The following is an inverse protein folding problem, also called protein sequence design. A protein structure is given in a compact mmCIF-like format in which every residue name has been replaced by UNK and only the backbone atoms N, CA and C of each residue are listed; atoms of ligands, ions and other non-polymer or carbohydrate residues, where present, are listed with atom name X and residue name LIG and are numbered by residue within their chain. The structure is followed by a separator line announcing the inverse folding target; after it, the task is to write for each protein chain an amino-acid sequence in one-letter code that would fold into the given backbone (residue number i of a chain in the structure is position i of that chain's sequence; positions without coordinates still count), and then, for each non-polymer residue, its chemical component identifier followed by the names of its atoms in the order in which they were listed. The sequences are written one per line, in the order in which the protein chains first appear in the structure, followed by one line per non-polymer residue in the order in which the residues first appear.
data_IF_474968648710
#
_entry.id   IF_474968648710
#
_cell.length_a   1.000
_cell.length_b   1.000
_cell.length_c   1.000
_cell.angle_alpha   90.00
_cell.angle_beta   90.00
_cell.angle_gamma   90.00
#
_symmetry.space_group_name_H-M   'P 1'
#
loop_
_entity.id
_entity.type
_entity.pdbx_description
1 polymer ?
#
# COMPACT_ATOMS: atom_id res chain seq x y z
N UNK A 1 -0.09 5.38 -8.17
CA UNK A 1 -0.89 5.93 -8.89
C UNK A 1 -0.68 5.54 -10.64
N UNK A 2 -1.78 5.59 -11.32
CA UNK A 2 -1.42 5.01 -13.15
C UNK A 2 -1.59 6.32 -13.97
N UNK A 3 -0.68 6.10 -14.56
CA UNK A 3 -0.09 7.24 -16.11
C UNK A 3 0.21 6.82 -17.27
N UNK A 4 -0.19 6.84 -18.18
CA UNK A 4 0.11 6.66 -19.74
C UNK A 4 0.01 4.40 -19.63
N UNK A 5 -0.89 4.00 -18.90
CA UNK A 5 -0.93 2.80 -18.66
C UNK A 5 0.41 2.02 -17.58
N UNK A 6 1.02 3.04 -17.34
CA UNK A 6 2.06 2.74 -16.18
C UNK A 6 2.11 3.21 -14.44
N UNK A 7 1.73 2.21 -13.51
CA UNK A 7 1.80 2.58 -11.99
C UNK A 7 3.20 3.30 -12.02
N UNK A 8 2.84 4.56 -10.92
CA UNK A 8 4.42 5.02 -10.35
C UNK A 8 3.15 4.91 -8.89
N UNK A 9 4.97 4.69 -7.92
CA UNK A 9 4.85 4.91 -6.46
C UNK A 9 4.55 6.78 -6.21
N UNK A 10 3.34 7.32 -5.62
CA UNK A 10 3.43 8.55 -5.40
C UNK A 10 3.72 8.48 -3.68
N UNK A 11 3.80 7.65 -3.21
CA UNK A 11 4.35 7.74 -1.18
C UNK A 11 4.26 6.12 -0.73
N UNK A 12 4.82 6.50 0.15
CA UNK A 12 5.01 5.06 1.26
C UNK A 12 4.39 5.40 2.71
N UNK A 13 3.86 4.60 3.40
CA UNK A 13 3.53 5.05 5.15
C UNK A 13 4.92 4.73 5.78
N UNK A 14 5.12 4.73 7.08
CA UNK A 14 5.49 4.19 7.99
C UNK A 14 6.00 2.45 8.12
N UNK A 15 7.02 2.19 8.25
CA UNK A 15 7.50 0.28 8.48
C UNK A 15 7.19 -0.11 9.89
N UNK A 16 6.03 -0.65 10.04
CA UNK A 16 5.38 -1.33 11.21
C UNK A 16 5.91 -2.32 11.08
N UNK A 17 6.91 -2.69 12.50
CA UNK A 17 7.28 -4.17 13.30
C UNK A 17 6.89 -4.89 13.77
N UNK A 18 6.18 -5.74 13.80
CA UNK A 18 5.51 -7.17 14.66
C UNK A 18 4.08 -7.11 15.05
N UNK A 19 3.52 -6.51 13.91
CA UNK A 19 1.94 -6.51 13.95
C UNK A 19 1.27 -7.15 12.84
N UNK A 20 0.67 -8.31 13.41
CA UNK A 20 -0.47 -9.00 12.43
C UNK A 20 -1.67 -8.06 12.09
N UNK A 21 -2.19 -6.53 12.66
CA UNK A 21 -3.08 -5.71 11.73
C UNK A 21 -2.50 -4.25 12.11
N UNK A 22 -1.36 -4.54 10.83
CA UNK A 22 -0.72 -2.86 11.16
C UNK A 22 -1.80 -1.59 10.70
N UNK A 23 -2.14 -0.80 11.59
CA UNK A 23 -2.75 0.45 11.82
C UNK A 23 -1.44 1.78 10.99
N UNK A 24 -1.35 2.33 10.01
CA UNK A 24 -1.16 2.99 9.23
C UNK A 24 -1.37 4.47 9.67
N UNK A 25 -0.63 5.50 9.80
CA UNK A 25 -0.88 6.81 10.31
C UNK A 25 -0.62 7.83 9.57
N UNK A 26 0.06 7.49 8.00
CA UNK A 26 0.80 8.67 7.21
C UNK A 26 -0.21 9.02 6.53
N UNK A 27 -0.71 9.88 5.78
CA UNK A 27 -1.89 10.51 5.56
C UNK A 27 -1.59 10.49 3.95
N UNK A 28 -1.58 10.27 2.87
CA UNK A 28 -1.48 10.58 1.20
C UNK A 28 -2.14 11.62 1.18
N UNK A 29 -1.54 12.49 0.15
CA UNK A 29 -1.79 13.76 -0.33
C UNK A 29 -2.20 13.72 -1.79
N UNK A 30 -3.08 13.63 -2.42
CA UNK A 30 -2.93 13.46 -3.79
C UNK A 30 -3.99 14.36 -4.60
N UNK A 31 -3.23 15.41 -5.81
CA UNK A 31 -3.99 16.13 -5.90
C UNK A 31 -5.64 15.44 -6.89
N UNK A 32 -6.54 16.07 -6.72
CA UNK A 32 -7.83 15.74 -7.39
C UNK A 32 -8.27 16.79 -8.52
N UNK A 33 -8.44 16.01 -9.58
CA UNK A 33 -9.01 16.46 -11.11
C UNK A 33 -9.86 15.74 -11.60
N UNK A 34 -11.09 16.31 -11.81
CA UNK A 34 -12.34 16.10 -11.55
C UNK A 34 -12.85 15.71 -12.92
N UNK A 35 -12.29 16.24 -14.44
CA UNK A 35 -12.28 15.42 -15.68
C UNK A 35 -11.13 13.99 -15.83
N UNK A 36 -10.74 13.58 -14.89
CA UNK A 36 -9.68 12.45 -15.05
C UNK A 36 -10.49 11.26 -14.18
N UNK A 37 -10.15 10.28 -14.61
CA UNK A 37 -10.03 8.93 -13.75
C UNK A 37 -8.56 8.51 -13.21
N UNK A 38 -8.95 9.19 -12.04
CA UNK A 38 -7.44 8.93 -11.10
C UNK A 38 -7.55 7.67 -10.78
N UNK A 39 -6.63 6.59 -10.75
CA UNK A 39 -6.75 5.00 -10.31
C UNK A 39 -5.53 4.84 -9.41
N UNK A 40 -5.86 4.38 -8.27
CA UNK A 40 -5.06 4.18 -7.34
C UNK A 40 -4.72 2.82 -7.06
N UNK A 41 -3.60 2.29 -6.39
CA UNK A 41 -3.25 1.12 -6.32
C UNK A 41 -2.52 1.02 -4.84
N UNK A 42 -3.15 0.60 -3.63
CA UNK A 42 -2.33 0.43 -2.24
C UNK A 42 -1.93 -1.08 -2.47
N UNK A 43 -1.04 -1.06 -2.09
CA UNK A 43 0.23 -2.43 -2.12
C UNK A 43 0.53 -2.25 -0.82
N UNK A 44 0.33 -3.61 -0.09
CA UNK A 44 1.00 -3.58 1.86
C UNK A 44 2.37 -4.85 0.88
N UNK A 45 3.74 -4.75 1.65
CA UNK A 45 5.14 -5.05 1.02
C UNK A 45 5.84 -5.54 2.49
N UNK A 46 5.94 -6.74 2.88
CA UNK A 46 6.73 -7.15 4.13
C UNK A 46 8.40 -6.91 3.86
N UNK A 47 8.78 -6.19 4.64
CA UNK A 47 10.02 -5.37 4.69
C UNK A 47 11.02 -6.19 5.75
N UNK A 48 10.99 -7.59 5.34
CA UNK A 48 12.29 -8.49 5.82
C UNK A 48 13.41 -7.60 6.27
N UNK A 49 14.17 -8.24 7.61
CA UNK A 49 15.18 -7.19 7.92
C UNK A 49 16.45 -7.64 7.04
N UNK A 50 16.43 -8.59 6.29
CA UNK A 50 17.38 -8.96 5.24
C UNK A 50 17.43 -8.33 3.96
N UNK A 51 16.41 -7.84 3.60
CA UNK A 51 16.25 -6.57 2.28
C UNK A 51 16.88 -5.58 2.70
N UNK A 52 17.63 -5.31 1.68
CA UNK A 52 18.46 -4.19 1.46
C UNK A 52 17.68 -2.87 1.07
N UNK A 53 15.71 -3.06 1.40
CA UNK A 53 15.74 -2.16 0.55
C UNK A 53 13.93 -2.37 -0.19
N UNK A 54 13.27 -1.88 -0.41
CA UNK A 54 11.80 -2.23 -0.66
C UNK A 54 11.77 -3.40 -1.95
N UNK A 55 13.19 -2.99 -2.96
CA UNK A 55 13.27 -3.70 -4.33
C UNK A 55 12.94 -5.12 -3.99
N UNK A 56 13.29 -6.10 -2.72
CA UNK A 56 13.57 -7.15 -2.28
C UNK A 56 12.13 -7.50 -0.91
N UNK A 57 11.32 -6.53 -1.01
CA UNK A 57 10.04 -6.83 -0.56
C UNK A 57 9.11 -7.42 -1.03
N UNK A 58 8.28 -8.81 -0.05
CA UNK A 58 7.61 -9.62 -0.47
C UNK A 58 6.05 -9.07 -0.54
N UNK A 59 5.13 -8.72 -2.04
CA UNK A 59 4.12 -8.61 -2.17
C UNK A 59 3.05 -8.96 -1.11
N UNK A 60 2.69 -8.41 -0.25
CA UNK A 60 1.62 -9.42 0.52
C UNK A 60 0.23 -9.37 0.45
N UNK A 61 -0.40 -7.96 -0.43
CA UNK A 61 -1.45 -7.48 -0.85
C UNK A 61 -1.62 -6.41 -1.27
N UNK A 62 -2.62 -6.21 -2.16
CA UNK A 62 -3.48 -5.07 -2.49
C UNK A 62 -4.77 -4.94 -2.93
N UNK A 63 -4.98 -3.29 -3.41
CA UNK A 63 -6.03 -2.81 -3.65
C UNK A 63 -6.13 -1.86 -4.84
N UNK A 64 -7.13 -1.88 -5.79
CA UNK A 64 -6.86 -0.78 -6.93
C UNK A 64 -8.51 -0.47 -6.72
N UNK A 65 -8.47 1.12 -6.88
CA UNK A 65 -10.00 2.29 -6.54
C UNK A 65 -9.87 3.05 -7.52
N UNK A 66 -10.73 4.27 -7.84
CA UNK A 66 -10.59 4.98 -8.34
C UNK A 66 -10.92 6.57 -7.27
N UNK A 67 -9.46 7.40 -6.93
CA UNK A 67 -9.68 8.59 -6.15
C UNK A 67 -11.21 8.99 -5.54
N UNK A 68 -12.00 9.11 -7.30
CA UNK A 68 -13.60 9.53 -7.04
C UNK A 68 -14.41 8.40 -6.27
N UNK A 69 -14.20 6.92 -5.82
CA UNK A 69 -15.38 6.15 -5.39
C UNK A 69 -14.71 6.39 -3.50
N UNK A 70 -13.63 7.03 -3.43
CA UNK A 70 -12.80 6.71 -2.42
C UNK A 70 -13.22 6.98 -0.82
N UNK A 71 -13.37 6.36 0.05
CA UNK A 71 -13.51 6.71 1.57
C UNK A 71 -12.55 7.12 1.95
N UNK A 72 -12.35 7.98 3.27
CA UNK A 72 -11.55 8.42 3.44
C UNK A 72 -10.44 7.22 4.43
N UNK A 73 -11.12 6.67 5.13
CA UNK A 73 -10.79 5.25 5.28
C UNK A 73 -10.82 4.03 4.88
N UNK A 74 -9.30 3.42 4.60
CA UNK A 74 -9.28 2.29 3.53
C UNK A 74 -9.34 0.82 4.64
N UNK A 75 -9.43 -0.04 4.13
CA UNK A 75 -9.30 -1.92 4.87
C UNK A 75 -9.02 -2.49 4.38
N UNK A 76 -7.63 -3.12 4.24
CA UNK A 76 -7.10 -4.07 2.90
C UNK A 76 -7.95 -5.46 3.81
N UNK A 77 -8.23 -6.14 3.03
CA UNK A 77 -8.74 -7.44 3.16
C UNK A 77 -7.70 -8.73 3.84
N UNK A 78 -7.91 -9.00 5.16
CA UNK A 78 -6.97 -9.75 5.89
C UNK A 78 -6.58 -11.35 4.53
N UNK A 79 -7.11 -11.65 4.06
CA UNK A 79 -7.47 -12.86 3.09
C UNK A 79 -5.99 -12.49 2.06
N UNK A 80 -5.59 -11.83 1.91
CA UNK A 80 -3.86 -11.18 1.04
C UNK A 80 -2.50 -11.97 1.69
N UNK A 81 -2.78 -11.97 3.03
CA UNK A 81 -1.76 -12.34 4.13
C UNK A 81 -1.12 -13.81 4.20
N UNK A 82 -1.27 -15.01 2.74
CA UNK A 82 -1.21 -16.17 3.02
C UNK A 82 -0.26 -16.90 3.53
N UNK A 83 0.87 -16.09 3.47
CA UNK A 83 2.34 -16.68 3.88
C UNK A 83 3.50 -16.48 4.72
N UNK A 84 2.87 -14.57 5.56
CA UNK A 84 3.59 -13.97 6.52
C UNK A 84 3.66 -14.63 7.97
N UNK A 85 4.99 -14.52 8.55
CA UNK A 85 4.86 -14.65 9.72
C UNK A 85 4.32 -13.66 10.74
N UNK A 86 3.89 -13.93 11.87
CA UNK A 86 2.87 -13.01 12.38
C UNK A 86 3.78 -11.94 13.19
N UNK A 87 4.86 -11.33 12.51
CA UNK A 87 5.70 -10.75 12.88
C UNK A 87 6.51 -10.16 12.43
N UNK A 88 6.59 -9.89 11.09
CA UNK A 88 7.13 -9.33 9.90
C UNK A 88 7.15 -7.88 9.89
N UNK A 89 7.89 -6.67 9.90
CA UNK A 89 7.97 -5.64 9.80
C UNK A 89 7.12 -5.32 8.41
N UNK A 90 5.91 -4.26 8.26
CA UNK A 90 5.01 -4.29 6.54
C UNK A 90 5.23 -2.84 6.62
N UNK A 91 5.03 -2.64 5.60
CA UNK A 91 5.00 -1.03 4.62
C UNK A 91 3.75 -1.02 3.63
N UNK A 92 2.68 0.17 3.14
CA UNK A 92 2.13 0.53 2.71
C UNK A 92 2.53 1.43 1.36
N UNK A 93 2.01 0.87 0.15
CA UNK A 93 2.51 2.14 -0.98
C UNK A 93 0.93 2.19 -1.30
N UNK A 94 1.42 3.78 -2.10
CA UNK A 94 0.11 4.57 -3.24
C UNK A 94 0.97 4.34 -4.63
#
# INVERSE_FOLDING_TARGET
MQSHGQWFEVDRTEVIRTCINPIFSKLFTVDFYFEEVQRLRFEVHDISSNHNGLKDADFLGGMECTLGQKNRRLSLPSSLHHNTPPACPCCCCL
#
